data_IF_683034963310
#
_entry.id   IF_683034963310
#
_cell.length_a   1.000
_cell.length_b   1.000
_cell.length_c   1.000
_cell.angle_alpha   90.00
_cell.angle_beta   90.00
_cell.angle_gamma   90.00
#
_symmetry.space_group_name_H-M   'P 1'
#
loop_
_entity.id
_entity.type
_entity.pdbx_description
1 polymer ?
#
# COMPACT_ATOMS: atom_id res chain seq x y z
N UNK A 1 3.66 15.84 1.95
CA UNK A 1 4.92 16.46 3.02
C UNK A 1 6.05 16.95 2.70
N UNK A 2 6.38 17.51 1.55
CA UNK A 2 7.50 17.71 0.59
C UNK A 2 8.60 19.17 0.88
N UNK A 3 7.89 19.59 2.18
CA UNK A 3 8.56 21.11 2.90
C UNK A 3 9.49 20.22 3.65
N UNK A 4 10.54 21.11 3.40
CA UNK A 4 11.73 20.97 4.85
C UNK A 4 10.84 21.08 6.07
N UNK A 5 9.90 21.99 6.42
CA UNK A 5 9.41 21.91 7.63
C UNK A 5 8.79 20.12 8.43
N UNK A 6 8.36 19.47 7.17
CA UNK A 6 8.41 18.18 7.50
C UNK A 6 9.05 17.62 8.17
N UNK A 7 10.63 17.99 8.14
CA UNK A 7 12.01 16.84 8.53
C UNK A 7 11.93 17.06 9.88
N UNK A 8 10.97 17.78 10.76
CA UNK A 8 10.86 17.53 12.57
C UNK A 8 10.11 16.11 12.72
N UNK A 9 9.26 15.38 12.02
CA UNK A 9 8.81 14.63 11.83
C UNK A 9 9.30 13.25 11.82
N UNK A 10 10.29 13.36 10.62
CA UNK A 10 11.59 12.30 10.07
C UNK A 10 12.48 11.94 11.42
N UNK A 11 12.79 12.94 11.96
CA UNK A 11 13.33 12.24 13.45
C UNK A 11 13.23 11.42 14.74
N UNK A 12 11.38 11.76 14.54
CA UNK A 12 10.42 11.09 15.68
C UNK A 12 10.17 9.59 15.27
N UNK A 13 10.09 9.25 13.77
CA UNK A 13 9.90 8.60 12.78
C UNK A 13 10.97 7.41 12.95
N UNK A 14 11.77 7.82 12.60
CA UNK A 14 13.28 7.27 12.84
C UNK A 14 13.42 6.42 14.14
N UNK A 15 13.26 7.18 15.19
CA UNK A 15 13.35 7.00 16.66
C UNK A 15 12.17 5.92 16.85
N UNK A 16 11.22 5.86 16.63
CA UNK A 16 9.95 4.63 16.80
C UNK A 16 10.24 3.69 16.35
N UNK A 17 10.80 3.80 14.95
CA UNK A 17 11.33 2.53 13.73
C UNK A 17 12.23 1.77 14.43
N UNK A 18 13.38 2.01 14.99
CA UNK A 18 14.34 1.64 15.68
C UNK A 18 14.67 0.91 15.17
N UNK A 19 15.00 -0.54 15.38
CA UNK A 19 15.88 -1.59 14.21
C UNK A 19 15.37 -1.79 13.16
N UNK A 20 14.01 -1.93 12.71
CA UNK A 20 13.84 -1.39 11.66
C UNK A 20 14.24 -0.47 10.29
N UNK A 21 14.94 0.47 10.90
CA UNK A 21 15.57 1.36 10.57
C UNK A 21 17.00 0.72 9.40
N UNK A 22 17.39 -0.31 10.05
CA UNK A 22 18.28 -1.31 9.60
C UNK A 22 18.36 -1.49 7.83
N UNK A 23 17.12 -1.69 7.72
CA UNK A 23 16.53 -2.36 6.20
C UNK A 23 16.74 -1.55 5.18
N UNK A 24 16.62 -0.22 5.32
CA UNK A 24 16.03 1.36 4.47
C UNK A 24 18.11 1.89 4.51
N UNK A 25 17.81 2.32 3.11
CA UNK A 25 19.04 3.52 2.85
C UNK A 25 18.54 4.36 3.42
N UNK A 26 19.94 5.39 3.98
CA UNK A 26 19.93 6.47 4.24
C UNK A 26 20.49 7.55 3.56
N UNK A 27 19.49 8.44 2.87
CA UNK A 27 20.73 9.38 2.28
C UNK A 27 21.80 9.90 2.46
N UNK A 28 23.14 10.04 2.11
CA UNK A 28 24.18 10.94 2.26
C UNK A 28 23.43 12.22 2.38
N UNK A 29 23.49 13.13 3.81
CA UNK A 29 23.00 14.29 3.90
C UNK A 29 21.65 14.03 4.81
N UNK A 30 21.46 12.82 4.93
CA UNK A 30 19.58 12.51 5.73
C UNK A 30 18.78 13.24 4.77
N UNK A 31 17.72 12.79 5.41
CA UNK A 31 16.29 13.13 4.58
C UNK A 31 15.80 14.57 4.52
N UNK A 32 15.32 14.90 3.55
CA UNK A 32 14.58 16.24 3.20
C UNK A 32 13.46 16.76 3.30
N UNK A 33 12.33 15.67 3.46
CA UNK A 33 11.29 16.07 3.62
C UNK A 33 10.51 14.62 4.08
N UNK A 34 9.52 14.60 4.66
CA UNK A 34 8.79 13.52 5.25
C UNK A 34 9.01 12.83 4.07
N UNK A 35 8.05 12.88 3.34
CA UNK A 35 7.73 12.21 1.96
C UNK A 35 8.94 11.35 1.44
N UNK A 36 10.20 11.83 1.46
CA UNK A 36 11.40 11.22 1.24
C UNK A 36 11.67 10.11 2.08
N UNK A 37 11.14 10.10 3.62
CA UNK A 37 11.27 9.31 4.52
C UNK A 37 10.17 8.42 3.83
N UNK A 38 9.35 8.87 4.05
CA UNK A 38 7.76 8.23 3.88
C UNK A 38 8.57 6.75 2.69
N UNK A 39 8.92 7.27 1.44
CA UNK A 39 8.79 6.64 0.52
C UNK A 39 10.57 6.13 0.29
N UNK A 40 11.02 5.20 1.55
CA UNK A 40 12.56 5.16 1.31
C UNK A 40 12.98 3.93 0.87
N UNK A 41 14.04 4.02 0.89
CA UNK A 41 14.47 2.50 0.22
C UNK A 41 14.74 1.74 1.02
N UNK A 42 14.70 0.11 0.25
CA UNK A 42 15.40 -0.60 0.93
C UNK A 42 16.91 -1.14 0.23
N UNK A 43 17.69 -1.39 1.62
CA UNK A 43 18.92 -2.22 1.45
C UNK A 43 18.52 -3.75 0.60
N UNK A 44 19.77 -4.02 -0.33
CA UNK A 44 19.73 -5.03 -1.12
C UNK A 44 19.74 -6.58 -0.18
N UNK A 45 18.96 -7.27 -0.23
CA UNK A 45 18.96 -8.50 0.29
C UNK A 45 17.94 -8.67 1.53
N UNK A 46 17.51 -7.31 1.76
CA UNK A 46 16.04 -7.06 2.66
C UNK A 46 14.72 -7.84 2.56
N UNK A 47 14.25 -8.07 1.38
CA UNK A 47 13.18 -8.90 1.05
C UNK A 47 13.33 -9.92 -0.05
N UNK A 48 14.29 -11.06 0.35
CA UNK A 48 14.42 -12.08 -0.95
C UNK A 48 13.09 -12.42 -1.40
N UNK A 49 13.05 -12.37 -2.51
CA UNK A 49 11.79 -12.95 -3.25
C UNK A 49 11.44 -14.54 -3.50
N UNK A 50 10.87 -15.06 -3.25
CA UNK A 50 10.54 -16.46 -3.26
C UNK A 50 10.16 -17.24 -4.74
N UNK A 51 10.26 -17.88 -4.41
CA UNK A 51 9.81 -18.87 -6.03
C UNK A 51 10.50 -18.23 -7.67
N UNK A 52 11.62 -17.35 -7.26
CA UNK A 52 12.50 -17.01 -8.38
C UNK A 52 12.66 -17.68 -9.87
N UNK A 53 12.45 -18.97 -9.32
CA UNK A 53 13.09 -19.97 -10.84
C UNK A 53 11.61 -20.61 -11.14
N UNK A 54 10.74 -20.47 -11.17
CA UNK A 54 9.38 -20.75 -11.76
C UNK A 54 8.23 -20.02 -11.17
N UNK A 55 6.79 -20.03 -12.26
CA UNK A 55 5.78 -19.82 -11.99
C UNK A 55 4.75 -19.88 -11.04
N UNK A 56 5.03 -21.05 -9.95
CA UNK A 56 4.29 -21.35 -9.35
C UNK A 56 3.60 -20.43 -8.07
N UNK A 57 4.21 -19.53 -7.94
CA UNK A 57 4.08 -18.83 -6.67
C UNK A 57 3.79 -17.18 -6.56
N UNK A 58 2.89 -16.77 -6.18
CA UNK A 58 2.26 -14.97 -6.62
C UNK A 58 3.41 -14.42 -4.92
N UNK A 59 4.10 -13.48 -4.87
CA UNK A 59 4.61 -13.42 -4.01
C UNK A 59 4.13 -11.55 -3.34
N UNK A 60 4.09 -11.39 -2.40
CA UNK A 60 3.43 -10.30 -1.74
C UNK A 60 4.12 -8.95 -2.26
N UNK A 61 3.09 -7.97 -2.94
CA UNK A 61 3.28 -6.70 -3.38
C UNK A 61 3.88 -5.45 -2.45
N UNK A 62 3.96 -5.79 -1.25
CA UNK A 62 4.33 -4.64 -0.14
C UNK A 62 4.64 -5.30 1.37
N UNK A 63 5.11 -4.39 2.15
CA UNK A 63 5.36 -4.90 3.08
C UNK A 63 3.58 -4.38 3.81
N UNK A 64 2.93 -5.21 3.86
CA UNK A 64 1.17 -4.61 4.56
C UNK A 64 0.85 -5.60 5.04
N UNK A 65 -0.38 -5.83 5.99
CA UNK A 65 -1.12 -6.28 6.79
C UNK A 65 -2.36 -7.10 5.94
N UNK A 66 -2.50 -8.12 5.56
CA UNK A 66 -3.97 -8.65 5.10
C UNK A 66 -5.28 -8.33 6.32
N UNK A 67 -6.04 -7.78 5.41
CA UNK A 67 -7.34 -7.28 6.28
C UNK A 67 -8.39 -7.99 5.59
N UNK A 68 -8.31 -9.17 4.32
CA UNK A 68 -9.32 -9.59 4.02
C UNK A 68 -8.76 -10.22 2.47
N UNK A 69 -9.37 -11.15 2.85
CA UNK A 69 -9.43 -12.81 1.65
C UNK A 69 -10.75 -13.40 1.00
N UNK A 70 -10.78 -12.97 -0.09
CA UNK A 70 -12.03 -13.78 -0.72
C UNK A 70 -11.47 -14.78 -1.88
N UNK A 71 -12.60 -15.99 -1.79
CA UNK A 71 -11.76 -17.14 -2.88
C UNK A 71 -12.75 -16.97 -4.01
N UNK A 72 -13.31 -16.36 -3.94
CA UNK A 72 -15.38 -16.42 -5.29
C UNK A 72 -15.50 -14.92 -5.35
N UNK A 73 -14.68 -13.94 -6.46
CA UNK A 73 -14.94 -12.48 -6.09
C UNK A 73 -16.37 -12.63 -6.97
N UNK A 74 -17.85 -12.23 -6.57
CA UNK A 74 -18.66 -12.13 -7.47
C UNK A 74 -18.42 -10.59 -8.13
N UNK A 75 -18.53 -10.25 -9.56
CA UNK A 75 -18.35 -8.99 -9.76
C UNK A 75 -18.66 -7.78 -9.78
N UNK A 76 -19.94 -7.93 -9.46
CA UNK A 76 -21.17 -6.55 -9.09
C UNK A 76 -21.53 -6.60 -7.13
N UNK A 77 -21.22 -7.82 -6.55
CA UNK A 77 -20.73 -7.63 -5.34
C UNK A 77 -19.85 -6.70 -4.42
N UNK A 78 -20.07 -5.84 -3.88
CA UNK A 78 -19.62 -5.33 -2.84
C UNK A 78 -18.83 -5.55 -2.17
N UNK A 79 -17.27 -5.87 -2.45
CA UNK A 79 -16.05 -5.82 -1.30
C UNK A 79 -15.83 -4.97 -0.46
N UNK A 80 -16.19 -5.50 1.15
CA UNK A 80 -15.94 -5.20 2.22
C UNK A 80 -14.47 -4.32 2.76
N UNK A 81 -13.59 -3.43 1.89
CA UNK A 81 -12.75 -3.06 1.49
C UNK A 81 -12.29 -1.56 1.92
N UNK A 82 -13.17 -1.09 3.26
CA UNK A 82 -13.02 0.11 3.95
C UNK A 82 -14.08 0.93 3.22
N UNK A 83 -14.49 0.64 2.12
CA UNK A 83 -15.74 1.03 1.48
C UNK A 83 -16.28 0.14 0.62
N UNK A 84 -17.52 -0.07 0.40
CA UNK A 84 -18.26 -1.02 -0.38
C UNK A 84 -18.37 -1.11 -2.10
N UNK A 85 -16.83 -1.36 -2.46
CA UNK A 85 -17.11 -0.92 -3.68
C UNK A 85 -16.74 -2.63 -4.81
N UNK A 86 -17.41 -3.19 -5.67
CA UNK A 86 -17.56 -4.11 -6.79
C UNK A 86 -16.19 -4.20 -7.70
N UNK A 87 -15.96 -4.88 -8.03
CA UNK A 87 -14.77 -5.39 -9.13
C UNK A 87 -14.86 -4.66 -10.00
N UNK A 88 -15.55 -3.99 -10.55
CA UNK A 88 -15.92 -3.56 -11.88
C UNK A 88 -15.39 -1.82 -10.87
N UNK A 89 -16.21 -1.41 -10.07
CA UNK A 89 -15.72 0.19 -9.75
C UNK A 89 -14.56 0.30 -8.98
N UNK A 90 -14.11 -1.03 -9.10
CA UNK A 90 -12.26 -0.97 -8.32
C UNK A 90 -11.08 -0.56 -9.71
N UNK A 91 -11.97 -1.33 -11.22
CA UNK A 91 -11.07 -1.27 -12.04
C UNK A 91 -11.71 -0.28 -12.73
N UNK A 92 -12.10 0.82 -12.16
CA UNK A 92 -12.88 2.27 -13.21
C UNK A 92 -13.48 1.95 -14.76
N UNK A 93 -14.61 0.69 -14.36
CA UNK A 93 -15.24 -0.13 -15.25
C UNK A 93 -14.95 -0.27 -16.35
N UNK A 94 -13.30 -0.90 -16.10
CA UNK A 94 -12.39 -1.57 -17.31
C UNK A 94 -13.57 -2.77 -17.89
N UNK A 95 -13.27 -2.76 -19.51
CA UNK A 95 -13.65 -3.71 -20.20
C UNK A 95 -12.94 -5.46 -19.60
N UNK A 96 -12.13 -5.02 -18.94
CA UNK A 96 -11.09 -6.31 -18.65
C UNK A 96 -11.96 -7.05 -16.80
N UNK A 97 -12.35 -5.93 -16.64
CA UNK A 97 -12.88 -6.54 -14.86
C UNK A 97 -13.78 -8.05 -15.24
N UNK A 98 -14.38 -8.16 -16.21
CA UNK A 98 -15.34 -9.71 -16.72
C UNK A 98 -14.04 -10.96 -16.14
N UNK A 99 -12.64 -10.61 -16.44
CA UNK A 99 -11.12 -12.30 -16.17
C UNK A 99 -11.61 -12.11 -14.63
N UNK A 100 -12.00 -10.67 -13.93
CA UNK A 100 -11.84 -11.59 -12.28
C UNK A 100 -12.98 -12.13 -11.45
N UNK A 101 -14.15 -12.00 -12.35
CA UNK A 101 -14.83 -12.87 -11.92
C UNK A 101 -14.65 -14.23 -11.29
N UNK A 102 -15.37 -14.84 -10.07
CA UNK A 102 -14.85 -15.72 -9.49
C UNK A 102 -13.61 -15.79 -9.17
N UNK A 103 -12.85 -15.01 -9.04
CA UNK A 103 -11.23 -15.37 -8.66
C UNK A 103 -10.90 -14.81 -7.71
N UNK A 104 -10.07 -14.76 -6.70
CA UNK A 104 -9.14 -14.15 -5.52
C UNK A 104 -8.62 -13.30 -5.15
N UNK A 105 -9.53 -12.23 -4.71
CA UNK A 105 -9.21 -10.96 -3.62
C UNK A 105 -8.07 -11.53 -2.59
N UNK A 106 -7.51 -10.43 -2.45
CA UNK A 106 -6.78 -10.51 -1.31
C UNK A 106 -6.25 -9.00 -1.13
N UNK A 107 -7.00 -8.44 -0.07
CA UNK A 107 -6.97 -6.82 0.12
C UNK A 107 -5.35 -6.66 1.70
N UNK A 108 -5.14 -5.65 1.09
CA UNK A 108 -3.31 -5.55 1.71
C UNK A 108 -3.67 -3.92 2.62
N UNK A 109 -3.43 -3.58 4.01
CA UNK A 109 -3.10 -2.43 4.14
C UNK A 109 -1.41 -2.29 4.53
N UNK A 110 -1.13 -1.16 4.09
CA UNK A 110 0.47 -0.58 4.60
C UNK A 110 0.18 0.47 5.92
N UNK A 111 0.54 -0.25 7.02
CA UNK A 111 0.52 0.79 8.18
C UNK A 111 1.89 1.87 7.76
N UNK A 112 1.73 2.84 8.15
CA UNK A 112 2.46 4.22 8.22
C UNK A 112 4.02 3.95 8.44
N UNK A 113 4.33 2.85 9.54
CA UNK A 113 5.73 2.43 9.63
C UNK A 113 6.33 1.37 8.83
N UNK A 114 5.76 0.95 7.64
CA UNK A 114 6.28 0.40 6.73
C UNK A 114 6.84 0.56 5.82
N UNK A 115 7.35 -0.07 4.56
CA UNK A 115 7.85 0.35 3.53
C UNK A 115 6.93 0.52 2.41
N UNK A 116 6.81 2.31 2.05
CA UNK A 116 5.63 2.70 1.51
C UNK A 116 6.09 2.82 -0.44
N UNK A 117 6.68 1.21 -0.65
CA UNK A 117 6.61 1.00 -2.29
C UNK A 117 6.13 -0.11 -2.68
N UNK A 118 5.20 0.06 -3.61
CA UNK A 118 4.96 -1.71 -4.49
C UNK A 118 5.43 -1.95 -5.52
N UNK A 119 5.78 -3.62 -5.27
CA UNK A 119 6.28 -4.23 -6.10
C UNK A 119 5.21 -5.39 -6.88
N UNK A 120 5.64 -5.79 -8.17
CA UNK A 120 4.67 -6.41 -8.81
C UNK A 120 4.72 -8.05 -8.49
N UNK A 121 3.46 -8.74 -8.06
CA UNK A 121 3.58 -9.55 -7.37
C UNK A 121 3.85 -11.13 -8.11
N UNK A 122 3.84 -10.89 -9.61
CA UNK A 122 3.82 -12.02 -10.64
C UNK A 122 4.99 -11.25 -11.31
N UNK A 123 5.33 -12.42 -12.61
CA UNK A 123 5.99 -11.36 -14.21
C UNK A 123 4.33 -11.57 -14.96
N UNK A 124 4.76 -10.15 -15.15
CA UNK A 124 3.94 -10.55 -16.84
C UNK A 124 3.97 -8.90 -17.94
N UNK A 125 2.95 -8.55 -18.17
CA UNK A 125 3.09 -7.34 -19.28
C UNK A 125 1.50 -6.80 -18.85
N UNK A 126 1.81 -5.51 -18.11
CA UNK A 126 0.50 -4.55 -17.90
C UNK A 126 -0.16 -4.41 -19.44
N UNK A 127 -1.08 -4.93 -19.13
CA UNK A 127 -2.34 -4.22 -20.09
C UNK A 127 -3.30 -3.48 -20.65
N UNK A 128 -3.47 -2.73 -18.68
CA UNK A 128 -4.37 -1.54 -18.78
C UNK A 128 -3.64 -1.05 -17.29
N UNK A 129 -3.89 0.13 -17.03
CA UNK A 129 -3.69 1.34 -15.95
C UNK A 129 -4.43 2.15 -16.11
N UNK A 130 -4.33 3.04 -15.16
CA UNK A 130 -5.36 4.18 -14.88
C UNK A 130 -4.68 4.98 -13.35
N UNK A 131 -3.91 5.45 -13.54
CA UNK A 131 -3.52 6.28 -11.90
C UNK A 131 -4.09 6.90 -11.39
N UNK A 132 -4.99 7.47 -11.69
CA UNK A 132 -5.98 8.78 -11.42
C UNK A 132 -7.39 8.63 -11.57
N UNK A 133 -8.00 7.44 -10.86
CA UNK A 133 -9.36 7.18 -11.27
C UNK A 133 -10.24 8.24 -10.09
N UNK A 134 -11.31 9.22 -11.20
CA UNK A 134 -11.83 9.86 -10.37
C UNK A 134 -12.83 9.38 -9.60
N UNK A 135 -13.38 10.46 -8.53
CA UNK A 135 -14.11 9.53 -7.17
C UNK A 135 -13.88 10.04 -5.67
N UNK A 136 -14.66 9.63 -4.71
CA UNK A 136 -14.18 9.38 -3.75
C UNK A 136 -13.46 8.33 -3.26
N UNK A 137 -11.97 8.75 -3.30
CA UNK A 137 -11.04 9.21 -2.24
C UNK A 137 -11.68 8.81 -0.70
N UNK A 138 -11.53 8.08 -0.59
CA UNK A 138 -10.51 7.28 1.03
C UNK A 138 -10.93 6.80 1.79
N UNK A 139 -10.02 5.61 2.81
CA UNK A 139 -10.10 5.83 3.94
C UNK A 139 -10.76 4.50 5.11
N UNK A 140 -10.13 4.26 5.68
CA UNK A 140 -11.09 3.36 6.57
C UNK A 140 -11.49 4.24 7.80
N UNK A 141 -12.61 4.48 7.98
CA UNK A 141 -13.82 5.06 7.95
C UNK A 141 -13.49 5.92 9.98
N UNK A 142 -12.50 4.73 10.67
CA UNK A 142 -12.13 5.16 11.31
C UNK A 142 -10.43 4.81 11.47
N UNK A 143 -9.47 5.06 10.98
CA UNK A 143 -8.27 4.78 10.40
C UNK A 143 -7.49 5.14 11.84
N UNK A 144 -7.81 6.01 12.47
CA UNK A 144 -6.57 6.60 13.63
C UNK A 144 -7.35 5.61 15.27
N UNK A 145 -8.48 5.12 14.79
CA UNK A 145 -9.09 3.92 16.18
C UNK A 145 -8.19 2.47 15.49
N UNK A 146 -8.13 2.30 13.90
CA UNK A 146 -7.61 1.20 13.96
C UNK A 146 -6.14 0.93 14.03
N UNK A 147 -5.74 2.01 14.16
CA UNK A 147 -3.68 1.53 14.50
C UNK A 147 -3.80 2.44 16.11
N UNK A 148 -4.23 3.06 16.31
CA UNK A 148 -4.40 4.08 17.88
C UNK A 148 -4.90 2.93 18.54
N UNK A 149 -5.35 1.76 18.54
CA UNK A 149 -5.11 -0.18 19.21
C UNK A 149 -4.08 -0.57 19.23
N UNK A 150 -2.90 -0.10 18.88
CA UNK A 150 -2.39 -0.99 18.77
C UNK A 150 -0.64 0.22 18.84
N UNK A 151 -1.04 1.14 19.22
CA UNK A 151 0.34 2.05 18.94
C UNK A 151 1.54 2.84 18.07
N UNK A 152 0.84 2.52 16.79
CA UNK A 152 1.66 2.91 15.71
C UNK A 152 1.43 4.55 15.23
N UNK A 153 2.92 5.01 15.93
CA UNK A 153 3.08 6.49 15.29
C UNK A 153 1.21 7.08 16.66
N UNK A 154 1.24 6.78 17.59
CA UNK A 154 0.72 7.65 18.56
C UNK A 154 0.77 8.93 18.43
N UNK A 155 -0.54 9.72 18.57
CA UNK A 155 -0.46 11.42 18.79
C UNK A 155 0.50 12.31 17.06
N UNK A 156 0.41 11.19 16.10
CA UNK A 156 0.15 12.12 14.85
C UNK A 156 -0.79 12.25 14.51
N UNK A 157 -0.90 13.38 13.67
CA UNK A 157 -1.85 13.51 12.57
C UNK A 157 -2.04 13.01 11.55
N UNK A 158 -3.02 11.60 11.16
CA UNK A 158 -3.43 11.05 10.40
C UNK A 158 -4.35 11.53 9.29
N UNK A 159 -4.86 12.72 9.31
CA UNK A 159 -5.76 13.72 8.08
C UNK A 159 -5.61 13.50 6.63
N UNK A 160 -4.31 13.66 6.44
CA UNK A 160 -3.74 13.40 5.30
C UNK A 160 -3.56 11.81 4.44
N UNK A 161 -4.02 10.74 5.71
CA UNK A 161 -4.24 9.51 4.99
C UNK A 161 -5.85 9.75 5.15
N UNK A 162 -6.99 10.26 5.46
CA UNK A 162 -7.64 10.86 5.07
C UNK A 162 -8.04 10.63 3.60
N UNK A 163 -6.98 10.93 2.81
CA UNK A 163 -7.01 11.51 1.60
C UNK A 163 -5.87 10.77 0.48
N UNK A 164 -6.06 9.22 0.20
CA UNK A 164 -5.68 8.69 -0.77
C UNK A 164 -6.04 8.03 -2.36
N UNK A 165 -5.25 8.60 -3.38
CA UNK A 165 -5.61 8.04 -4.38
C UNK A 165 -6.10 6.85 -5.28
N UNK A 166 -7.07 6.57 -5.62
CA UNK A 166 -7.23 5.20 -6.41
C UNK A 166 -6.79 5.42 -7.95
N UNK A 167 -5.64 4.68 -8.19
CA UNK A 167 -5.87 3.78 -9.51
C UNK A 167 -5.26 2.18 -9.45
N UNK A 168 -5.23 1.72 -10.50
CA UNK A 168 -5.34 0.46 -10.81
C UNK A 168 -4.44 -0.15 -11.77
N UNK A 169 -3.62 -1.36 -11.77
CA UNK A 169 -3.15 -1.91 -13.22
C UNK A 169 -3.51 -2.83 -13.05
N UNK A 170 -3.19 -3.80 -14.36
CA UNK A 170 -3.91 -5.07 -14.80
C UNK A 170 -2.44 -5.61 -15.39
N UNK A 171 -2.09 -7.00 -15.00
CA UNK A 171 -1.36 -7.23 -15.69
C UNK A 171 -1.34 -8.37 -16.00
#
# INVERSE_FOLDING_TARGET
MDSPASKELVAKWMNELGSKMNDYIIPEGDYVSFNQFFTRELKDGKRPISGVDGDSVVVSPADAVINMIDDNLPIDTPIDVTQKLNVRQLLNQSKLAVHFEGGIAVSCILLPNVYHRYHAPVSGTMVESDEDVAGNYFGIADFPKQINGGNVGYGYDYSVFEHFRRGYIII
#
